data_IF_372940622473
#
_entry.id   IF_372940622473
#
_cell.length_a   1.000
_cell.length_b   1.000
_cell.length_c   1.000
_cell.angle_alpha   90.00
_cell.angle_beta   90.00
_cell.angle_gamma   90.00
#
_symmetry.space_group_name_H-M   'P 1'
#
loop_
_entity.id
_entity.type
_entity.pdbx_description
1 polymer ?
#
# COMPACT_ATOMS: atom_id res chain seq x y z
N UNK A 1 -1.69 41.82 -5.35
CA UNK A 1 -2.23 42.39 -6.68
C UNK A 1 -3.79 42.68 -6.16
N UNK A 2 -4.15 43.66 -6.53
CA UNK A 2 -5.61 43.83 -5.25
C UNK A 2 -6.95 43.27 -6.56
N UNK A 3 -7.54 42.37 -5.89
CA UNK A 3 -8.52 41.90 -6.52
C UNK A 3 -9.64 42.58 -6.32
N UNK A 4 -9.76 43.63 -8.02
CA UNK A 4 -10.96 44.62 -7.81
C UNK A 4 -12.25 44.04 -8.45
N UNK A 5 -11.97 42.86 -8.70
CA UNK A 5 -13.04 42.29 -9.06
C UNK A 5 -13.24 40.75 -9.18
N UNK A 6 -14.58 40.31 -8.75
CA UNK A 6 -15.30 39.51 -8.63
C UNK A 6 -15.97 39.09 -9.65
N UNK A 7 -15.78 37.70 -10.18
CA UNK A 7 -16.44 36.84 -10.89
C UNK A 7 -17.24 35.38 -10.70
N UNK A 8 -18.35 35.43 -10.39
CA UNK A 8 -18.77 34.05 -9.54
C UNK A 8 -18.93 33.31 -10.67
N UNK A 9 -19.56 31.72 -10.16
CA UNK A 9 -19.21 30.50 -11.02
C UNK A 9 -20.91 30.30 -11.49
N UNK A 10 -21.41 30.83 -12.02
CA UNK A 10 -22.91 31.43 -12.39
C UNK A 10 -23.55 30.39 -13.64
N UNK A 11 -22.21 29.50 -14.36
CA UNK A 11 -22.30 28.44 -15.22
C UNK A 11 -22.83 27.34 -14.61
N UNK A 12 -22.34 26.88 -13.14
CA UNK A 12 -22.03 25.70 -12.08
C UNK A 12 -23.14 25.71 -11.24
N UNK A 13 -23.73 24.45 -11.50
CA UNK A 13 -24.82 24.04 -10.53
C UNK A 13 -25.01 24.01 -9.04
N UNK A 14 -23.23 23.97 -8.27
CA UNK A 14 -22.93 23.73 -7.61
C UNK A 14 -22.96 22.29 -7.16
N UNK A 15 -22.89 21.30 -7.85
CA UNK A 15 -23.07 19.80 -7.86
C UNK A 15 -21.41 19.72 -8.27
N UNK A 16 -20.58 19.14 -7.52
CA UNK A 16 -19.31 18.88 -7.59
C UNK A 16 -18.57 17.69 -7.68
N UNK A 17 -18.33 17.32 -8.27
CA UNK A 17 -16.65 15.99 -8.13
C UNK A 17 -15.60 15.80 -8.30
N UNK A 18 -14.92 15.34 -7.48
CA UNK A 18 -13.60 15.56 -7.13
C UNK A 18 -12.83 14.17 -7.83
N UNK A 19 -11.89 14.18 -9.02
CA UNK A 19 -10.99 12.87 -10.00
C UNK A 19 -9.56 13.23 -9.84
N UNK A 20 -9.11 11.90 -9.38
CA UNK A 20 -8.24 12.10 -9.99
C UNK A 20 -7.48 11.32 -9.38
N UNK A 21 -5.50 10.88 -9.93
CA UNK A 21 -4.78 9.79 -9.23
C UNK A 21 -3.78 10.22 -8.16
N UNK A 22 -3.17 9.65 -7.50
CA UNK A 22 -1.95 10.31 -6.46
C UNK A 22 -2.67 11.14 -5.75
N UNK A 23 -1.60 12.18 -5.93
CA UNK A 23 -2.27 13.89 -5.13
C UNK A 23 -3.56 14.25 -5.18
N UNK A 24 -3.51 13.76 -6.47
CA UNK A 24 -5.49 14.89 -6.46
C UNK A 24 -6.17 13.89 -6.31
N UNK A 25 -5.96 12.43 -6.22
CA UNK A 25 -7.10 11.66 -5.13
C UNK A 25 -6.86 11.81 -3.41
N UNK A 26 -5.53 11.97 -3.51
CA UNK A 26 -5.23 12.50 -1.90
C UNK A 26 -6.35 13.96 -1.25
N UNK A 27 -6.31 14.56 -2.17
CA UNK A 27 -6.94 16.20 -1.98
C UNK A 27 -8.02 15.93 -2.44
N UNK A 28 -8.99 14.72 -3.21
CA UNK A 28 -10.20 14.63 -3.08
C UNK A 28 -10.57 14.03 -1.70
N UNK A 29 -9.96 12.81 -1.35
CA UNK A 29 -10.08 12.27 -0.21
C UNK A 29 -10.25 13.46 1.17
N UNK A 30 -9.13 14.31 1.21
CA UNK A 30 -9.02 15.28 1.96
C UNK A 30 -9.83 16.30 1.82
N UNK A 31 -10.08 16.78 0.93
CA UNK A 31 -11.44 17.84 0.70
C UNK A 31 -13.25 16.67 1.11
N UNK A 32 -13.46 15.85 0.84
CA UNK A 32 -14.42 15.02 1.56
C UNK A 32 -14.19 14.82 3.17
N UNK A 33 -13.40 15.17 3.61
CA UNK A 33 -13.46 14.71 5.01
C UNK A 33 -13.81 16.49 5.73
N UNK A 34 -13.79 17.10 5.07
CA UNK A 34 -14.25 18.54 5.34
C UNK A 34 -15.66 18.64 5.86
N UNK A 35 -16.60 18.33 5.30
CA UNK A 35 -17.91 17.83 4.83
C UNK A 35 -18.74 19.27 3.81
N UNK A 36 -17.64 19.19 3.14
CA UNK A 36 -17.82 20.96 2.23
C UNK A 36 -19.16 21.09 1.09
N UNK A 37 -19.99 21.68 1.33
CA UNK A 37 -21.45 21.80 0.97
C UNK A 37 -20.96 21.71 -1.07
N UNK A 38 -21.52 21.27 -1.60
CA UNK A 38 -21.65 21.24 -2.96
C UNK A 38 -21.13 19.77 -3.49
N UNK A 39 -19.88 19.37 -2.58
CA UNK A 39 -19.22 18.37 -2.96
C UNK A 39 -19.94 17.23 -2.91
N UNK A 40 -20.51 16.77 -4.00
CA UNK A 40 -21.72 15.31 -3.87
C UNK A 40 -20.92 14.29 -4.32
N UNK A 41 -19.71 13.91 -4.89
CA UNK A 41 -19.11 12.67 -5.37
C UNK A 41 -17.36 13.07 -4.99
N UNK A 42 -16.61 11.59 -4.63
CA UNK A 42 -15.32 11.72 -4.37
C UNK A 42 -15.04 10.46 -5.90
N UNK A 43 -13.89 10.58 -6.82
CA UNK A 43 -13.33 9.71 -7.79
C UNK A 43 -11.96 9.65 -7.22
N UNK A 44 -11.70 8.65 -6.39
CA UNK A 44 -10.46 8.76 -5.53
C UNK A 44 -9.56 7.62 -6.17
N UNK A 45 -8.53 7.81 -6.94
CA UNK A 45 -7.81 6.51 -7.50
C UNK A 45 -6.26 7.26 -6.67
N UNK A 46 -5.66 5.76 -6.02
CA UNK A 46 -4.53 5.71 -5.72
C UNK A 46 -4.01 5.87 -4.79
N UNK A 47 -5.10 7.04 -4.01
CA UNK A 47 -5.26 8.19 -2.93
C UNK A 47 -4.09 7.48 -1.90
N UNK A 48 -3.86 8.90 -0.96
CA UNK A 48 -3.44 8.65 0.27
C UNK A 48 -4.16 9.16 1.37
N UNK A 49 -4.77 8.05 2.36
CA UNK A 49 -5.99 8.71 3.36
C UNK A 49 -5.09 9.46 4.99
N UNK A 50 -3.42 9.23 4.94
CA UNK A 50 -2.45 9.44 5.84
C UNK A 50 -1.28 9.60 5.51
N UNK A 51 -0.91 10.52 5.01
CA UNK A 51 0.22 10.90 5.24
C UNK A 51 1.74 10.34 5.70
N UNK A 52 1.32 9.92 7.06
CA UNK A 52 2.42 8.78 7.74
C UNK A 52 2.44 7.45 7.20
N UNK A 53 1.25 7.34 6.46
CA UNK A 53 1.22 5.55 5.88
C UNK A 53 2.12 5.24 4.69
N UNK A 54 2.54 7.29 4.06
CA UNK A 54 2.87 6.89 2.87
C UNK A 54 4.33 7.31 2.72
N UNK A 55 4.78 7.56 3.75
CA UNK A 55 6.34 8.15 4.14
C UNK A 55 7.00 7.06 5.19
N UNK A 56 6.12 6.54 6.07
CA UNK A 56 6.48 5.80 7.04
C UNK A 56 5.71 4.63 7.23
N UNK A 57 5.63 3.81 8.44
CA UNK A 57 5.55 2.32 8.39
C UNK A 57 6.05 1.89 10.12
N UNK A 58 5.15 1.48 10.69
CA UNK A 58 5.83 1.06 12.23
C UNK A 58 6.80 1.58 12.95
N UNK A 59 6.67 3.13 12.84
CA UNK A 59 7.56 3.44 13.61
C UNK A 59 9.19 3.73 12.97
N UNK A 60 9.15 3.69 11.42
CA UNK A 60 10.29 3.43 10.65
C UNK A 60 9.79 4.58 9.18
N UNK A 61 11.20 5.08 9.32
CA UNK A 61 11.06 5.59 7.70
C UNK A 61 11.10 4.75 6.53
N UNK A 62 9.96 4.65 6.19
CA UNK A 62 9.58 3.27 4.81
C UNK A 62 9.47 4.46 3.31
N UNK A 63 10.40 4.15 2.53
CA UNK A 63 10.01 5.24 1.33
C UNK A 63 8.77 3.98 0.26
N UNK A 64 8.14 5.49 -0.20
CA UNK A 64 7.19 4.79 -1.60
C UNK A 64 8.51 4.19 -2.54
N UNK A 65 7.70 2.92 -3.11
CA UNK A 65 8.22 1.63 -4.23
C UNK A 65 8.97 3.10 -4.98
N UNK A 66 10.14 2.52 -5.36
CA UNK A 66 10.35 3.23 -6.55
C UNK A 66 11.25 4.78 -6.09
N UNK A 67 10.96 5.39 -4.91
CA UNK A 67 11.46 6.97 -4.22
C UNK A 67 12.24 6.86 -2.99
N UNK A 68 13.22 5.95 -3.06
CA UNK A 68 13.92 5.57 -1.78
C UNK A 68 14.97 7.35 -1.29
N UNK A 69 14.66 7.66 -0.24
CA UNK A 69 14.83 8.84 -0.33
C UNK A 69 13.83 10.15 -0.01
N UNK A 70 12.86 10.21 -1.14
CA UNK A 70 11.54 11.06 -0.90
C UNK A 70 11.06 11.02 0.84
N UNK A 71 10.44 11.95 1.14
CA UNK A 71 9.53 12.59 1.88
C UNK A 71 8.97 13.87 1.95
N UNK A 72 8.14 14.28 2.59
CA UNK A 72 7.50 15.34 3.07
C UNK A 72 8.12 16.63 2.12
N UNK A 73 8.91 16.97 2.72
CA UNK A 73 10.03 18.30 2.10
C UNK A 73 10.05 18.18 0.29
N UNK A 74 10.65 16.97 0.23
CA UNK A 74 11.23 16.60 -1.51
C UNK A 74 9.67 17.10 -1.80
N UNK A 75 8.72 16.19 -1.65
CA UNK A 75 7.54 16.42 -2.63
C UNK A 75 6.81 17.97 -2.02
N UNK A 76 7.04 18.62 -1.23
CA UNK A 76 7.04 20.25 -1.04
C UNK A 76 7.29 21.06 -1.88
N UNK A 77 8.80 20.76 -2.39
CA UNK A 77 9.80 21.58 -3.10
C UNK A 77 9.27 20.98 -4.53
N UNK A 78 9.10 20.08 -5.11
CA UNK A 78 8.96 19.51 -6.45
C UNK A 78 6.98 20.45 -6.75
N UNK A 79 6.13 20.11 -5.57
CA UNK A 79 4.95 20.65 -6.13
C UNK A 79 5.01 22.60 -6.33
N UNK A 80 6.33 23.11 -5.76
CA UNK A 80 6.18 23.80 -5.06
C UNK A 80 6.66 25.12 -6.37
N UNK A 81 5.73 24.90 -7.83
CA UNK A 81 6.16 25.51 -8.99
C UNK A 81 6.23 27.15 -9.39
N UNK A 82 5.41 27.73 -7.75
CA UNK A 82 5.94 29.71 -8.13
C UNK A 82 7.43 29.98 -8.06
N UNK A 83 8.42 28.60 -7.90
CA UNK A 83 9.60 29.26 -7.74
C UNK A 83 10.05 29.47 -9.47
N UNK A 84 9.27 28.29 -10.11
CA UNK A 84 9.19 28.87 -11.99
C UNK A 84 9.35 30.11 -12.18
N UNK A 85 8.71 30.80 -11.77
CA UNK A 85 8.36 32.22 -12.01
C UNK A 85 8.59 33.49 -11.23
N UNK A 86 9.64 33.69 -11.39
CA UNK A 86 10.98 34.57 -10.97
C UNK A 86 10.20 35.89 -10.20
N UNK A 87 9.67 36.79 -10.77
CA UNK A 87 8.95 37.45 -10.57
C UNK A 87 7.67 37.47 -9.07
N UNK A 88 6.73 36.09 -8.95
CA UNK A 88 6.30 35.54 -8.09
C UNK A 88 7.13 34.72 -6.85
N UNK A 89 8.26 34.23 -7.34
CA UNK A 89 9.10 33.89 -5.97
C UNK A 89 10.12 34.60 -5.05
N UNK A 90 10.87 35.55 -6.30
CA UNK A 90 11.77 36.38 -5.57
C UNK A 90 10.90 36.99 -4.05
N UNK A 91 9.43 37.63 -4.32
CA UNK A 91 9.16 37.98 -2.58
C UNK A 91 8.83 36.93 -1.58
N UNK A 92 9.11 35.94 -2.25
CA UNK A 92 8.45 34.75 -1.56
C UNK A 92 9.83 33.62 -0.81
N UNK A 93 10.75 33.75 -1.37
CA UNK A 93 11.96 33.17 -1.26
C UNK A 93 11.87 32.71 -0.04
N UNK A 94 12.14 33.80 0.41
CA UNK A 94 12.79 33.51 2.23
C UNK A 94 11.78 33.38 3.26
N UNK A 95 10.24 33.64 2.78
CA UNK A 95 9.31 32.62 3.60
C UNK A 95 9.18 31.01 2.94
N UNK A 96 9.28 30.42 1.99
CA UNK A 96 9.55 29.49 1.52
C UNK A 96 10.74 28.79 2.03
N UNK A 97 11.73 29.10 2.24
CA UNK A 97 12.98 28.18 1.93
C UNK A 97 12.78 27.91 3.81
N UNK A 98 11.97 29.03 4.92
CA UNK A 98 11.84 28.89 5.97
C UNK A 98 10.93 27.77 6.09
N UNK A 99 9.38 27.72 5.49
CA UNK A 99 8.67 26.60 5.21
C UNK A 99 9.65 25.23 5.21
N UNK A 100 9.84 25.47 3.96
CA UNK A 100 10.61 24.36 4.10
C UNK A 100 11.08 23.52 4.85
N UNK A 101 12.39 24.34 5.53
CA UNK A 101 13.20 23.78 6.61
C UNK A 101 12.73 23.63 7.83
N UNK A 102 11.41 24.15 7.82
CA UNK A 102 10.26 23.79 9.54
C UNK A 102 9.53 22.19 8.88
N UNK A 103 9.08 21.81 7.47
CA UNK A 103 9.11 20.55 7.27
C UNK A 103 10.33 19.37 7.43
N UNK A 104 10.86 20.21 7.19
CA UNK A 104 11.99 19.21 6.99
C UNK A 104 13.07 18.12 8.75
N UNK A 105 12.10 19.77 9.31
CA UNK A 105 12.63 19.18 10.50
C UNK A 105 11.14 18.56 11.14
N UNK A 106 10.25 19.00 10.67
CA UNK A 106 8.75 17.99 11.93
C UNK A 106 8.63 17.43 11.32
N UNK A 107 9.13 16.75 9.73
CA UNK A 107 9.53 15.13 9.57
C UNK A 107 9.66 13.85 9.72
N UNK A 108 10.54 14.80 11.10
CA UNK A 108 11.44 14.07 12.16
C UNK A 108 11.72 12.44 11.17
N UNK A 109 12.87 12.23 10.41
CA UNK A 109 13.04 11.39 9.83
C UNK A 109 14.51 10.48 10.59
N UNK A 110 14.60 11.20 11.86
CA UNK A 110 15.98 10.54 12.91
C UNK A 110 15.11 9.29 13.46
N UNK A 111 13.75 9.75 13.74
CA UNK A 111 13.23 8.93 14.73
C UNK A 111 12.08 7.72 13.79
N UNK A 112 11.59 8.58 12.95
CA UNK A 112 10.66 7.92 11.82
C UNK A 112 9.03 7.91 12.32
N UNK A 113 9.11 8.37 13.89
CA UNK A 113 7.28 8.33 14.59
C UNK A 113 6.85 9.02 14.43
N UNK A 114 5.46 8.57 14.35
CA UNK A 114 4.30 9.34 14.20
C UNK A 114 4.07 10.71 15.41
N UNK A 115 3.98 11.76 15.00
CA UNK A 115 4.11 12.80 15.96
C UNK A 115 3.32 13.84 15.50
N UNK A 116 2.93 14.89 15.69
CA UNK A 116 1.72 16.07 15.27
C UNK A 116 1.91 17.07 14.61
N UNK A 117 3.41 16.57 13.66
CA UNK A 117 3.38 17.26 11.91
C UNK A 117 2.42 16.00 11.31
N UNK A 118 2.70 14.35 11.63
CA UNK A 118 2.06 13.40 10.99
C UNK A 118 0.71 13.62 11.56
N UNK A 119 -0.10 13.98 12.23
CA UNK A 119 -0.95 13.93 12.98
C UNK A 119 -1.97 14.91 12.06
N UNK A 120 -1.37 15.93 12.07
CA UNK A 120 -2.07 17.54 11.39
C UNK A 120 -2.38 16.59 10.01
N UNK A 121 -1.64 15.48 9.17
CA UNK A 121 -1.99 14.85 7.89
C UNK A 121 -2.42 13.79 8.03
N UNK A 122 -3.33 13.50 8.86
CA UNK A 122 -4.06 12.43 8.64
C UNK A 122 -5.46 12.24 8.97
N UNK A 123 -5.93 12.43 7.38
CA UNK A 123 -7.68 12.85 6.84
C UNK A 123 -8.69 12.04 7.65
N UNK A 124 -8.09 10.64 8.16
CA UNK A 124 -9.11 9.63 8.56
C UNK A 124 -9.93 9.76 10.15
N UNK A 125 -8.78 11.21 10.91
CA UNK A 125 -9.52 11.84 11.81
C UNK A 125 -10.65 12.26 11.60
N UNK A 126 -10.88 12.78 10.68
CA UNK A 126 -12.37 13.18 10.07
C UNK A 126 -13.03 12.76 8.87
N UNK A 127 -12.84 11.08 8.76
CA UNK A 127 -13.91 10.89 8.24
C UNK A 127 -15.11 10.62 8.16
N UNK A 128 -15.73 10.63 9.58
CA UNK A 128 -17.08 10.85 10.04
C UNK A 128 -17.74 11.97 9.64
N UNK A 129 -16.97 13.01 8.74
CA UNK A 129 -17.18 14.20 8.88
C UNK A 129 -18.35 14.03 7.22
N UNK A 130 -17.30 13.11 6.30
CA UNK A 130 -17.60 12.37 5.24
C UNK A 130 -19.01 12.84 4.60
N UNK A 131 -19.74 13.50 4.06
CA UNK A 131 -21.44 13.81 3.39
C UNK A 131 -21.24 13.60 1.81
N UNK A 132 -20.37 13.75 1.18
CA UNK A 132 -19.88 13.04 0.12
C UNK A 132 -19.82 11.53 -0.48
N UNK A 133 -20.90 10.77 -1.43
CA UNK A 133 -20.72 9.36 -2.07
C UNK A 133 -18.87 9.15 -2.41
N UNK A 134 -18.65 7.57 -2.91
CA UNK A 134 -17.20 7.62 -2.70
C UNK A 134 -17.08 6.75 -3.50
N UNK A 135 -16.55 6.68 -5.28
CA UNK A 135 -15.63 6.04 -5.85
C UNK A 135 -14.17 5.54 -5.62
N UNK A 136 -14.07 5.23 -4.76
CA UNK A 136 -12.29 4.37 -5.01
C UNK A 136 -12.05 3.60 -5.48
N UNK A 137 -10.56 3.58 -6.11
CA UNK A 137 -10.19 3.07 -6.78
C UNK A 137 -8.29 2.71 -6.72
N UNK A 138 -7.99 1.66 -6.64
CA UNK A 138 -6.58 1.18 -6.45
C UNK A 138 -5.71 0.16 -6.85
N UNK A 139 -4.91 -0.06 -7.43
CA UNK A 139 -3.86 -0.99 -7.26
C UNK A 139 -3.48 -1.67 -6.32
N UNK A 140 -3.54 -2.94 -5.99
CA UNK A 140 -3.64 -4.00 -5.28
C UNK A 140 -1.65 -4.47 -4.82
N UNK A 141 -0.94 -3.98 -6.33
CA UNK A 141 0.13 -4.08 -6.73
C UNK A 141 1.12 -2.70 -6.49
N UNK A 142 0.30 -1.66 -6.10
CA UNK A 142 0.75 -0.33 -5.99
C UNK A 142 1.46 0.14 -4.56
N UNK A 143 2.94 -0.46 -4.87
CA UNK A 143 3.98 0.09 -3.85
C UNK A 143 4.47 1.37 -3.52
N UNK A 144 4.10 1.92 -4.30
CA UNK A 144 3.83 3.40 -4.78
C UNK A 144 3.35 4.21 -3.41
N UNK A 145 1.59 4.32 -3.60
CA UNK A 145 0.72 4.52 -2.66
C UNK A 145 -0.10 3.10 -1.94
N UNK A 146 1.24 2.69 -1.25
CA UNK A 146 0.46 1.11 -0.60
C UNK A 146 -1.09 1.46 -0.18
N UNK A 147 -1.40 -0.41 -0.39
CA UNK A 147 -3.06 -0.56 -0.48
C UNK A 147 -3.67 -0.35 0.98
N UNK A 148 -2.81 0.21 2.24
CA UNK A 148 -3.37 0.45 3.26
C UNK A 148 -4.51 1.73 3.36
N UNK A 149 -3.63 2.69 2.74
CA UNK A 149 -4.37 4.36 2.41
C UNK A 149 -6.06 3.76 2.15
N UNK A 150 -6.03 3.07 1.03
CA UNK A 150 -7.04 2.92 0.41
C UNK A 150 -8.47 1.69 1.25
N UNK A 151 -7.88 0.77 1.72
CA UNK A 151 -8.03 0.06 2.89
C UNK A 151 -8.44 0.89 3.73
N UNK A 152 -7.90 1.83 4.64
CA UNK A 152 -7.79 2.40 5.73
C UNK A 152 -9.22 3.64 5.77
N UNK A 153 -9.51 4.10 4.36
CA UNK A 153 -10.37 5.16 4.19
C UNK A 153 -11.97 3.79 4.26
N UNK A 154 -11.58 2.68 3.55
CA UNK A 154 -13.01 2.01 2.95
C UNK A 154 -13.30 1.74 4.12
N UNK A 155 -12.91 1.49 4.90
CA UNK A 155 -13.05 0.97 6.88
C UNK A 155 -13.07 2.01 7.48
N UNK A 156 -12.90 3.37 7.71
CA UNK A 156 -13.66 4.25 8.48
C UNK A 156 -14.34 5.14 7.55
N UNK A 157 -15.11 5.05 6.19
CA UNK A 157 -16.24 5.39 5.97
C UNK A 157 -17.16 3.80 6.08
N UNK A 158 -17.14 3.00 6.66
CA UNK A 158 -17.98 1.38 5.97
C UNK A 158 -19.40 2.15 7.00
N UNK A 159 -19.23 2.20 7.99
CA UNK A 159 -20.98 2.28 8.72
C UNK A 159 -21.14 4.34 8.42
N UNK A 160 -20.52 4.54 7.81
CA UNK A 160 -20.98 6.21 6.86
C UNK A 160 -22.58 5.99 6.16
N UNK A 161 -23.55 6.52 6.49
CA UNK A 161 -24.88 6.64 5.28
C UNK A 161 -24.33 7.48 4.08
N UNK A 162 -23.20 7.08 3.08
CA UNK A 162 -22.96 7.46 2.13
C UNK A 162 -23.21 6.28 1.43
N UNK A 163 -23.46 6.43 -0.35
CA UNK A 163 -23.08 5.54 -1.31
C UNK A 163 -21.41 5.12 -1.26
N UNK A 164 -20.98 4.23 -1.13
CA UNK A 164 -19.45 3.62 -1.76
C UNK A 164 -19.47 2.84 -2.43
N UNK A 165 -18.18 2.96 -3.64
CA UNK A 165 -17.97 1.77 -4.09
C UNK A 165 -16.70 1.61 -4.22
N UNK A 166 -15.90 0.48 -4.46
CA UNK A 166 -14.52 -0.02 -4.65
C UNK A 166 -14.07 -0.74 -6.01
N UNK A 167 -13.09 -0.35 -6.63
CA UNK A 167 -12.54 -1.32 -8.04
C UNK A 167 -11.12 -1.28 -7.16
N UNK A 168 -11.06 -2.72 -7.22
CA UNK A 168 -9.04 -3.10 -7.28
C UNK A 168 -8.55 -4.24 -8.45
N UNK A 169 -7.27 -3.20 -8.91
CA UNK A 169 -7.00 -3.72 -9.97
C UNK A 169 -5.84 -4.10 -9.66
N UNK A 170 -5.32 -5.12 -10.75
CA UNK A 170 -3.38 -5.96 -10.50
C UNK A 170 -2.84 -4.95 -11.07
N UNK A 171 -2.70 -3.74 -10.94
CA UNK A 171 -1.71 -2.64 -11.27
C UNK A 171 -0.84 -2.38 -10.52
N UNK A 172 0.43 -1.27 -10.70
CA UNK A 172 0.93 -0.71 -9.93
C UNK A 172 0.24 0.85 -9.73
N UNK A 173 1.20 2.06 -9.74
CA UNK A 173 0.51 3.10 -9.64
C UNK A 173 0.17 3.53 -10.75
N UNK A 174 -1.11 3.45 -11.69
CA UNK A 174 -1.56 3.95 -13.13
C UNK A 174 -3.16 4.08 -13.05
N UNK A 175 -3.84 4.21 -14.03
CA UNK A 175 -4.90 4.62 -14.06
C UNK A 175 -5.76 3.25 -15.13
N UNK A 176 -7.00 3.14 -14.77
CA UNK A 176 -7.72 1.99 -15.59
C UNK A 176 -8.68 2.33 -16.43
N UNK A 177 -8.99 3.77 -16.91
CA UNK A 177 -9.86 4.45 -17.58
C UNK A 177 -10.23 3.57 -18.93
N UNK A 178 -9.00 3.04 -19.95
CA UNK A 178 -8.43 2.13 -20.84
C UNK A 178 -8.26 0.98 -21.17
N UNK A 179 -9.34 0.35 -20.17
CA UNK A 179 -8.86 -1.24 -20.11
C UNK A 179 -9.56 -1.98 -20.84
N UNK A 180 -9.66 -2.71 -21.27
CA UNK A 180 -10.57 -3.95 -22.33
C UNK A 180 -11.42 -4.68 -21.41
N UNK A 181 -11.03 -4.90 -20.53
CA UNK A 181 -12.16 -6.08 -19.91
C UNK A 181 -12.88 -5.35 -18.26
N UNK A 182 -12.76 -4.00 -18.13
CA UNK A 182 -13.71 -3.47 -17.47
C UNK A 182 -14.37 -1.90 -18.13
N UNK A 183 -15.57 -1.84 -18.41
CA UNK A 183 -16.16 -0.38 -18.66
C UNK A 183 -16.19 0.44 -17.87
N UNK A 184 -14.80 1.11 -16.80
CA UNK A 184 -15.03 1.68 -15.81
C UNK A 184 -15.19 3.25 -16.39
N UNK A 185 -14.96 3.64 -17.38
CA UNK A 185 -15.42 4.80 -18.26
C UNK A 185 -17.05 5.06 -18.21
N UNK A 186 -17.60 3.95 -18.43
CA UNK A 186 -19.08 3.84 -18.03
C UNK A 186 -19.72 3.55 -17.33
N UNK A 187 -19.25 3.23 -16.11
CA UNK A 187 -19.74 3.34 -15.19
C UNK A 187 -18.77 4.44 -14.49
N UNK A 188 -18.34 5.23 -14.61
CA UNK A 188 -17.90 6.54 -14.18
C UNK A 188 -19.23 7.70 -14.74
N UNK A 189 -19.41 7.44 -15.90
CA UNK A 189 -20.86 8.36 -16.47
C UNK A 189 -21.91 7.85 -15.84
N UNK A 190 -22.45 6.79 -15.64
CA UNK A 190 -23.52 6.54 -15.02
C UNK A 190 -23.82 6.83 -13.63
N UNK A 191 -22.23 6.86 -12.63
CA UNK A 191 -22.28 7.56 -11.63
C UNK A 191 -21.81 9.03 -11.85
N UNK A 192 -21.32 9.54 -12.29
CA UNK A 192 -21.43 11.25 -12.51
C UNK A 192 -23.03 11.52 -12.86
N UNK A 193 -23.77 10.73 -13.74
CA UNK A 193 -24.60 11.37 -13.95
C UNK A 193 -25.78 11.21 -13.13
N UNK A 194 -25.32 10.57 -11.97
CA UNK A 194 -26.84 10.01 -10.72
C UNK A 194 -26.09 11.64 -9.97
N UNK A 195 -24.65 11.16 -9.60
CA UNK A 195 -24.33 12.02 -8.70
C UNK A 195 -24.71 13.66 -9.08
N UNK A 196 -24.03 14.39 -10.00
CA UNK A 196 -24.37 15.91 -10.43
C UNK A 196 -25.46 16.16 -11.06
N UNK A 197 -26.13 15.28 -11.76
CA UNK A 197 -27.68 16.01 -12.45
C UNK A 197 -29.07 15.17 -11.90
N UNK A 198 -28.57 14.40 -10.76
CA UNK A 198 -29.86 13.65 -10.58
C UNK A 198 -30.55 12.59 -10.86
N UNK A 199 -30.27 12.45 -11.70
CA UNK A 199 -31.12 11.65 -12.55
C UNK A 199 -31.17 9.81 -12.19
N UNK A 200 -31.87 8.95 -11.74
CA UNK A 200 -32.58 8.29 -11.46
C UNK A 200 -32.12 7.06 -12.20
N UNK A 201 -30.97 6.73 -12.24
CA UNK A 201 -30.58 5.83 -13.14
C UNK A 201 -29.41 4.38 -12.70
N UNK A 202 -30.59 4.46 -11.36
CA UNK A 202 -29.78 3.36 -10.43
C UNK A 202 -28.32 2.78 -10.13
N UNK A 203 -27.87 3.57 -10.13
CA UNK A 203 -26.24 3.46 -9.92
C UNK A 203 -25.59 2.82 -8.81
N UNK A 204 -26.31 3.38 -7.84
CA UNK A 204 -26.48 2.89 -6.08
C UNK A 204 -26.48 1.45 -6.24
N UNK A 205 -26.94 1.21 -7.11
CA UNK A 205 -27.56 -0.96 -6.97
C UNK A 205 -27.39 -1.78 -7.87
N UNK A 206 -26.79 -1.02 -9.24
CA UNK A 206 -26.18 -1.74 -10.16
C UNK A 206 -25.38 -1.77 -10.17
N UNK A 207 -24.18 -1.15 -9.25
CA UNK A 207 -22.97 -1.13 -8.91
C UNK A 207 -22.52 -1.89 -7.96
N UNK A 208 -21.96 -2.81 -8.06
CA UNK A 208 -21.28 -3.66 -6.63
C UNK A 208 -20.56 -2.52 -6.25
N UNK A 209 -21.12 -3.11 -4.86
CA UNK A 209 -20.05 -2.53 -3.67
C UNK A 209 -18.55 -2.40 -4.04
N UNK A 210 -17.71 -3.73 -3.92
CA UNK A 210 -16.46 -3.93 -4.33
C UNK A 210 -16.32 -4.89 -5.76
N UNK A 211 -15.41 -4.30 -6.72
CA UNK A 211 -14.77 -5.10 -7.38
C UNK A 211 -13.31 -5.50 -7.68
N UNK A 212 -12.58 -6.67 -7.69
CA UNK A 212 -11.37 -6.88 -8.01
C UNK A 212 -10.80 -7.63 -9.07
N UNK A 213 -10.02 -7.14 -9.58
CA UNK A 213 -9.85 -7.96 -10.98
C UNK A 213 -8.71 -8.80 -10.48
N UNK A 214 -9.17 -10.45 -10.87
CA UNK A 214 -8.00 -11.39 -10.37
C UNK A 214 -6.43 -11.46 -10.71
N UNK A 215 -5.98 -11.82 -9.53
CA UNK A 215 -4.82 -11.87 -10.06
C UNK A 215 -3.92 -13.05 -10.97
N UNK A 216 -4.62 -14.31 -11.41
CA UNK A 216 -4.05 -15.28 -12.42
C UNK A 216 -4.86 -15.43 -13.71
N UNK A 217 -6.03 -14.90 -13.58
CA UNK A 217 -6.69 -14.72 -15.08
C UNK A 217 -6.43 -13.49 -15.50
N UNK A 218 -6.14 -13.12 -16.84
CA UNK A 218 -6.29 -11.88 -17.52
C UNK A 218 -7.86 -11.33 -17.38
N UNK A 219 -8.53 -10.40 -17.82
CA UNK A 219 -9.54 -9.72 -18.00
C UNK A 219 -10.50 -10.33 -17.31
N UNK A 220 -9.95 -11.02 -16.62
CA UNK A 220 -11.67 -11.44 -15.00
C UNK A 220 -11.84 -10.47 -13.83
N UNK A 221 -12.74 -10.18 -13.56
CA UNK A 221 -13.04 -9.26 -12.67
C UNK A 221 -14.61 -9.57 -12.21
N UNK A 222 -14.59 -9.75 -10.47
CA UNK A 222 -15.32 -10.42 -9.64
C UNK A 222 -16.13 -9.74 -8.82
N UNK A 223 -17.09 -9.42 -8.64
CA UNK A 223 -18.00 -8.77 -7.59
C UNK A 223 -17.81 -9.24 -5.86
N UNK A 224 -17.52 -8.62 -5.15
CA UNK A 224 -17.43 -8.58 -4.07
C UNK A 224 -18.44 -7.98 -2.84
N UNK A 225 -19.24 -8.36 -1.95
CA UNK A 225 -19.96 -8.00 -0.84
C UNK A 225 -19.06 -6.75 -0.43
N UNK A 226 -17.80 -6.86 0.23
CA UNK A 226 -16.83 -6.14 1.02
C UNK A 226 -15.38 -6.74 0.08
N UNK A 227 -14.64 -5.44 1.24
CA UNK A 227 -13.21 -5.80 0.92
C UNK A 227 -12.18 -5.96 2.32
N UNK A 228 -12.01 -6.67 3.08
CA UNK A 228 -11.17 -6.96 4.58
C UNK A 228 -12.37 -6.78 5.33
N UNK A 229 -13.28 -7.50 5.22
CA UNK A 229 -14.67 -7.56 6.33
C UNK A 229 -14.32 -7.63 7.24
N UNK A 230 -14.85 -7.28 8.55
CA UNK A 230 -14.46 -8.04 9.76
C UNK A 230 -14.99 -9.34 10.36
N UNK A 231 -15.65 -9.79 9.77
CA UNK A 231 -16.15 -11.13 9.84
C UNK A 231 -15.59 -12.14 8.89
N UNK A 232 -14.15 -11.60 8.18
CA UNK A 232 -13.97 -12.40 7.28
C UNK A 232 -13.04 -13.82 8.39
N UNK A 233 -13.23 -14.88 8.39
CA UNK A 233 -12.20 -16.06 8.93
C UNK A 233 -11.23 -15.83 8.61
N UNK A 234 -10.10 -15.88 9.45
CA UNK A 234 -8.66 -15.91 9.43
C UNK A 234 -8.27 -17.63 9.46
N UNK A 235 -6.78 -17.94 8.59
CA UNK A 235 -6.33 -19.11 8.95
C UNK A 235 -4.62 -18.65 9.53
N UNK A 236 -4.47 -19.71 10.64
CA UNK A 236 -3.57 -19.03 11.51
C UNK A 236 -2.04 -20.56 11.00
N UNK A 237 -0.93 -19.82 10.49
CA UNK A 237 0.32 -20.84 10.51
C UNK A 237 1.24 -20.82 11.70
N UNK A 238 1.47 -21.77 12.01
CA UNK A 238 2.50 -21.49 13.14
C UNK A 238 4.27 -21.80 12.29
N UNK A 239 4.91 -20.32 12.83
CA UNK A 239 6.44 -20.86 12.31
C UNK A 239 7.17 -21.88 12.79
N UNK A 240 7.75 -22.65 12.11
CA UNK A 240 9.02 -23.69 12.72
C UNK A 240 10.21 -23.55 12.00
N UNK A 241 11.23 -24.07 12.38
CA UNK A 241 12.33 -23.73 11.13
C UNK A 241 11.99 -24.34 9.58
N UNK A 242 12.20 -23.66 8.92
CA UNK A 242 11.82 -23.71 7.70
C UNK A 242 10.75 -23.87 7.01
N UNK A 243 9.27 -23.97 7.81
CA UNK A 243 7.86 -24.12 7.61
C UNK A 243 6.92 -23.36 8.49
N UNK A 244 5.75 -23.12 7.72
CA UNK A 244 4.68 -22.85 8.22
C UNK A 244 3.49 -24.08 8.31
N UNK A 245 3.19 -24.13 9.53
CA UNK A 245 2.16 -25.56 9.32
C UNK A 245 0.73 -24.70 9.96
N UNK A 246 -0.12 -25.28 9.70
CA UNK A 246 -1.34 -24.81 10.37
C UNK A 246 -1.31 -25.08 12.02
N UNK A 247 -1.79 -23.61 12.33
CA UNK A 247 -1.66 -23.42 13.60
C UNK A 247 -2.27 -24.80 14.59
N UNK A 248 -3.94 -24.89 13.86
CA UNK A 248 -4.91 -25.82 14.59
C UNK A 248 -3.64 -27.28 14.64
N UNK A 249 -3.21 -27.66 14.19
CA UNK A 249 -2.74 -28.88 14.17
C UNK A 249 -0.93 -29.25 13.80
N UNK A 250 -0.40 -27.79 14.54
CA UNK A 250 1.22 -28.23 14.69
C UNK A 250 1.45 -28.09 16.32
N UNK A 251 2.07 -29.35 16.64
CA UNK A 251 3.04 -28.86 17.67
C UNK A 251 3.83 -27.67 18.05
N UNK A 252 3.81 -27.21 19.26
CA UNK A 252 4.61 -26.40 19.39
C UNK A 252 6.00 -26.96 19.01
N UNK A 253 6.63 -25.49 18.57
CA UNK A 253 8.21 -25.86 17.79
C UNK A 253 8.81 -25.43 19.08
N UNK A 254 10.19 -25.47 19.45
CA UNK A 254 11.13 -25.13 20.60
C UNK A 254 12.37 -24.40 19.79
N UNK A 255 12.77 -23.78 20.55
CA UNK A 255 14.09 -22.85 20.37
C UNK A 255 13.61 -21.61 19.63
N UNK A 256 14.93 -20.78 18.99
CA UNK A 256 14.96 -19.65 18.83
C UNK A 256 15.85 -19.49 17.81
N UNK A 257 15.50 -19.37 16.55
CA UNK A 257 16.67 -19.40 15.17
C UNK A 257 16.66 -17.94 14.49
N UNK A 258 18.15 -17.86 14.30
CA UNK A 258 18.60 -16.32 14.02
C UNK A 258 19.50 -15.86 12.89
N UNK A 259 19.20 -14.44 12.66
CA UNK A 259 19.78 -13.94 11.16
C UNK A 259 20.46 -12.66 11.59
N UNK A 260 21.47 -12.46 10.61
CA UNK A 260 21.99 -11.45 11.17
C UNK A 260 21.38 -10.43 9.49
N UNK A 261 21.80 -9.02 9.89
CA UNK A 261 21.21 -7.92 9.10
C UNK A 261 22.24 -7.59 8.41
N UNK A 262 23.63 -7.39 8.90
CA UNK A 262 24.72 -7.26 8.53
C UNK A 262 25.16 -7.82 7.54
N UNK A 263 25.75 -7.26 6.24
CA UNK A 263 26.29 -7.93 4.90
C UNK A 263 27.57 -7.51 4.24
N UNK A 264 28.14 -8.64 4.31
CA UNK A 264 29.48 -8.25 3.76
C UNK A 264 29.70 -7.02 2.30
N UNK A 265 30.76 -6.41 3.06
CA UNK A 265 30.33 -4.64 2.10
C UNK A 265 30.69 -5.22 0.85
N UNK A 266 31.04 -5.46 -0.24
CA UNK A 266 30.78 -5.70 -1.23
C UNK A 266 29.36 -6.57 -1.38
N UNK A 267 28.73 -7.23 -1.02
CA UNK A 267 27.41 -7.35 -1.00
C UNK A 267 26.43 -6.55 -0.64
N UNK A 268 26.76 -5.85 0.55
CA UNK A 268 26.09 -4.67 0.70
C UNK A 268 25.79 -3.62 -0.41
N UNK A 269 27.13 -3.44 -1.29
CA UNK A 269 27.58 -2.20 -2.27
C UNK A 269 26.84 -2.45 -3.24
N UNK A 270 26.95 -3.79 -3.59
CA UNK A 270 25.72 -4.63 -4.48
C UNK A 270 24.34 -4.36 -4.63
N UNK A 271 23.94 -4.63 -3.55
CA UNK A 271 22.44 -4.43 -3.11
C UNK A 271 22.26 -3.08 -2.95
N UNK A 272 22.90 -2.31 -2.74
CA UNK A 272 22.72 -0.69 -2.75
C UNK A 272 22.08 0.12 -4.12
N UNK A 273 22.81 -0.64 -5.25
CA UNK A 273 22.84 -0.47 -6.99
C UNK A 273 22.29 -1.49 -7.89
N UNK A 274 21.80 -2.35 -7.11
CA UNK A 274 20.95 -3.14 -7.84
C UNK A 274 19.75 -4.10 -6.87
N UNK A 275 18.93 -2.94 -6.51
CA UNK A 275 18.16 -3.70 -5.46
C UNK A 275 16.65 -4.45 -6.24
N UNK A 276 16.80 -5.20 -7.72
CA UNK A 276 16.25 -6.05 -8.06
C UNK A 276 17.10 -7.16 -7.94
N UNK A 277 18.28 -7.40 -7.92
CA UNK A 277 19.27 -8.61 -7.32
C UNK A 277 18.71 -8.90 -6.19
N UNK A 278 18.82 -7.91 -4.99
CA UNK A 278 18.83 -8.21 -3.96
C UNK A 278 17.59 -8.84 -3.63
N UNK A 279 16.01 -8.00 -4.27
CA UNK A 279 14.89 -8.52 -3.88
C UNK A 279 14.84 -10.23 -4.67
N UNK A 280 15.67 -10.89 -5.51
CA UNK A 280 15.69 -12.04 -6.35
C UNK A 280 16.28 -12.83 -5.29
N UNK A 281 17.67 -12.39 -4.54
CA UNK A 281 18.27 -13.14 -3.69
C UNK A 281 17.33 -13.26 -2.55
N UNK A 282 17.10 -12.18 -1.76
CA UNK A 282 16.21 -12.02 -0.73
C UNK A 282 14.93 -13.65 -0.90
N UNK A 283 14.63 -13.57 -2.10
CA UNK A 283 13.34 -14.86 -2.20
C UNK A 283 13.45 -15.85 -2.83
N UNK A 284 15.16 -15.83 -3.16
CA UNK A 284 15.44 -16.77 -3.90
C UNK A 284 15.66 -18.55 -2.89
N UNK A 285 16.26 -19.47 -3.20
CA UNK A 285 16.95 -20.87 -2.70
C UNK A 285 17.17 -20.73 -1.37
N UNK A 286 17.01 -21.41 0.11
CA UNK A 286 17.27 -21.13 1.51
C UNK A 286 18.73 -20.93 1.47
N UNK A 287 19.79 -21.47 0.68
CA UNK A 287 21.31 -21.73 0.39
C UNK A 287 21.62 -20.66 -0.45
N UNK A 288 20.96 -19.45 -0.83
CA UNK A 288 21.83 -18.49 -1.58
C UNK A 288 22.50 -17.25 -0.64
N UNK A 289 22.92 -16.44 -1.28
CA UNK A 289 23.93 -15.17 -0.93
C UNK A 289 23.01 -14.88 0.54
N UNK A 290 21.70 -15.10 0.77
CA UNK A 290 21.09 -14.27 1.87
C UNK A 290 20.86 -15.15 3.00
N UNK A 291 21.36 -16.41 2.95
CA UNK A 291 20.98 -17.80 4.10
C UNK A 291 20.89 -17.30 4.98
N UNK A 292 21.84 -16.51 5.44
CA UNK A 292 22.37 -16.30 7.26
C UNK A 292 21.93 -14.82 7.52
N UNK A 293 20.62 -14.13 6.46
CA UNK A 293 20.77 -12.44 6.57
C UNK A 293 19.40 -12.58 6.66
N UNK A 294 18.40 -13.40 6.24
CA UNK A 294 16.85 -13.83 6.24
C UNK A 294 16.43 -14.73 7.12
N UNK A 295 15.31 -15.28 7.73
CA UNK A 295 14.32 -16.49 7.85
C UNK A 295 13.72 -16.31 7.32
N UNK A 296 13.66 -17.95 6.53
CA UNK A 296 12.26 -18.44 5.13
C UNK A 296 11.49 -19.19 5.69
N UNK A 297 10.07 -19.31 5.59
CA UNK A 297 9.17 -19.74 6.19
C UNK A 297 8.11 -20.41 5.04
N UNK A 298 7.92 -21.56 4.82
CA UNK A 298 7.03 -21.82 3.24
C UNK A 298 5.93 -22.70 4.42
N UNK A 299 4.76 -22.92 3.72
CA UNK A 299 3.83 -23.86 3.69
C UNK A 299 4.23 -24.88 2.80
N UNK A 300 3.72 -26.29 3.26
CA UNK A 300 3.54 -27.31 2.29
C UNK A 300 2.41 -26.88 0.96
N UNK A 301 2.63 -27.49 -0.03
CA UNK A 301 1.74 -27.10 -1.09
C UNK A 301 0.45 -27.12 -0.86
N UNK A 302 -0.33 -26.27 -1.48
CA UNK A 302 -1.75 -26.35 -1.17
C UNK A 302 -2.62 -27.07 -1.91
N UNK A 303 -3.38 -27.84 -1.22
CA UNK A 303 -4.19 -28.87 -1.78
C UNK A 303 -5.18 -27.89 -2.56
N UNK A 304 -5.91 -26.84 -2.04
CA UNK A 304 -7.03 -26.01 -2.72
C UNK A 304 -6.11 -24.67 -2.67
N UNK A 305 -6.84 -23.56 -3.88
CA UNK A 305 -6.68 -22.62 -3.93
C UNK A 305 -7.18 -21.96 -2.35
N UNK A 306 -6.44 -20.83 -1.90
CA UNK A 306 -6.34 -19.79 -0.73
C UNK A 306 -6.79 -18.37 -1.36
N UNK A 307 -7.97 -17.73 -1.08
CA UNK A 307 -7.86 -16.38 -0.75
C UNK A 307 -7.98 -15.77 -0.27
N UNK A 308 -6.94 -14.96 -0.12
CA UNK A 308 -6.70 -13.67 1.06
C UNK A 308 -7.27 -12.91 1.22
N UNK A 309 -7.75 -12.47 1.88
CA UNK A 309 -8.65 -11.10 1.75
C UNK A 309 -8.62 -9.93 2.90
N UNK A 310 -8.00 -9.35 3.17
CA UNK A 310 -7.38 -7.86 4.22
C UNK A 310 -5.84 -7.99 4.55
N UNK A 311 -6.10 -8.37 5.72
CA UNK A 311 -4.50 -7.62 6.18
C UNK A 311 -3.94 -8.90 7.36
N UNK A 312 -2.46 -9.42 6.55
CA UNK A 312 -1.74 -10.29 7.47
C UNK A 312 -1.28 -9.78 8.47
N UNK A 313 -1.38 -10.67 9.78
CA UNK A 313 -0.84 -10.40 10.44
C UNK A 313 0.09 -11.06 11.15
N UNK A 314 1.46 -10.80 11.28
CA UNK A 314 2.68 -11.49 12.03
C UNK A 314 2.66 -11.09 13.32
N UNK A 315 2.97 -12.35 14.19
CA UNK A 315 3.44 -11.97 15.54
C UNK A 315 4.68 -13.02 16.15
N UNK A 316 5.22 -12.23 16.92
CA UNK A 316 6.81 -12.83 16.84
C UNK A 316 7.22 -12.55 18.10
N UNK A 317 7.79 -13.38 18.73
CA UNK A 317 8.78 -13.10 20.25
C UNK A 317 10.33 -12.99 19.67
N UNK A 318 10.65 -11.49 19.42
CA UNK A 318 12.01 -11.37 19.45
C UNK A 318 12.97 -10.73 19.93
N UNK A 319 14.48 -10.94 20.11
CA UNK A 319 15.68 -10.40 20.40
C UNK A 319 16.76 -9.59 19.47
N UNK A 320 17.24 -8.74 19.78
CA UNK A 320 18.18 -8.43 18.73
C UNK A 320 19.66 -7.84 19.61
N UNK A 321 20.56 -8.37 19.40
CA UNK A 321 22.01 -7.86 19.90
C UNK A 321 21.84 -6.41 20.33
N UNK A 322 21.67 -5.12 20.04
CA UNK A 322 21.79 -3.89 20.19
C UNK A 322 20.66 -3.47 20.79
N UNK A 323 20.71 -2.53 21.08
CA UNK A 323 19.44 -1.11 21.85
C UNK A 323 18.48 -0.29 20.93
N UNK A 324 18.92 -1.24 19.59
CA UNK A 324 17.71 -0.65 18.19
C UNK A 324 17.55 -1.35 17.53
N UNK A 325 16.47 -1.83 16.68
CA UNK A 325 16.64 -2.57 15.74
C UNK A 325 15.26 -2.25 14.83
N UNK A 326 15.43 -3.11 13.85
CA UNK A 326 13.76 -2.72 13.03
C UNK A 326 13.76 -4.19 12.35
N UNK A 327 12.50 -4.86 11.97
CA UNK A 327 11.89 -6.15 11.43
C UNK A 327 11.20 -5.23 9.95
N UNK A 328 11.51 -6.31 8.36
CA UNK A 328 10.44 -6.44 7.74
C UNK A 328 10.25 -7.80 7.31
N UNK A 329 8.88 -7.71 6.68
CA UNK A 329 7.80 -8.85 6.53
C UNK A 329 7.85 -9.17 4.98
N UNK A 330 8.16 -10.09 4.32
CA UNK A 330 7.29 -10.21 3.01
C UNK A 330 6.45 -11.35 3.29
N UNK A 331 5.23 -11.71 2.50
CA UNK A 331 4.66 -13.04 2.10
C UNK A 331 4.45 -12.75 0.82
N UNK A 332 4.96 -14.42 0.37
CA UNK A 332 4.78 -14.56 -0.80
C UNK A 332 4.35 -15.78 -1.56
N UNK A 333 3.96 -15.67 -2.35
CA UNK A 333 3.31 -16.74 -3.33
C UNK A 333 4.42 -17.10 -4.26
N UNK A 334 4.87 -18.39 -3.66
CA UNK A 334 5.32 -19.33 -4.20
C UNK A 334 5.48 -20.74 -5.13
N UNK A 335 5.68 -20.94 -6.03
CA UNK A 335 5.12 -21.56 -7.29
C UNK A 335 5.47 -21.07 -8.51
N UNK A 336 6.71 -21.94 -9.48
CA UNK A 336 6.06 -21.59 -11.37
C UNK A 336 5.60 -21.55 -11.94
N UNK A 337 5.18 -19.86 -11.95
CA UNK A 337 3.68 -19.90 -12.67
C UNK A 337 3.58 -18.95 -13.80
N UNK A 338 2.57 -18.50 -14.61
CA UNK A 338 2.58 -16.89 -15.68
C UNK A 338 1.70 -16.31 -14.36
N UNK A 339 2.17 -15.32 -14.27
CA UNK A 339 1.43 -14.71 -13.93
C UNK A 339 1.14 -13.28 -14.60
N UNK A 340 0.44 -11.84 -14.36
CA UNK A 340 -0.64 -10.90 -15.16
C UNK A 340 1.37 -9.98 -14.87
N UNK A 341 1.56 -9.57 -16.35
CA UNK A 341 2.65 -8.43 -16.15
C UNK A 341 2.29 -7.35 -15.62
N UNK A 342 3.55 -6.53 -14.80
CA UNK A 342 3.61 -5.51 -13.81
C UNK A 342 3.11 -3.95 -14.47
N UNK A 343 3.04 -4.20 -15.84
CA UNK A 343 2.03 -3.14 -16.53
C UNK A 343 1.31 -4.18 -17.36
N UNK A 344 0.38 -3.38 -17.70
CA UNK A 344 -0.86 -3.68 -18.91
C UNK A 344 -0.12 -3.22 -20.11
N UNK A 345 -0.30 -4.34 -21.30
CA UNK A 345 0.07 -3.74 -22.56
C UNK A 345 -1.05 -3.14 -23.85
N UNK A 346 -0.26 -2.23 -24.44
CA UNK A 346 -1.42 -1.41 -25.18
C UNK A 346 -1.43 -2.72 -26.33
N UNK A 347 -2.62 -3.04 -26.34
CA UNK A 347 -3.63 -3.41 -27.11
C UNK A 347 -3.99 -2.98 -28.49
N UNK A 348 -4.38 -1.87 -28.56
CA UNK A 348 -4.60 -1.47 -30.08
C UNK A 348 -4.42 0.26 -29.65
N UNK A 349 -3.69 1.19 -30.69
CA UNK A 349 -3.26 2.69 -30.38
C UNK A 349 -4.47 3.59 -30.82
N UNK A 350 -4.62 4.29 -30.03
CA UNK A 350 -5.73 5.70 -30.42
C UNK A 350 -6.96 4.92 -30.51
N UNK A 351 -7.65 3.85 -30.07
CA UNK A 351 -8.60 2.85 -30.60
C UNK A 351 -9.83 3.46 -29.40
N UNK A 352 -9.98 4.35 -28.68
CA UNK A 352 -11.02 4.62 -27.63
C UNK A 352 -11.02 6.02 -28.02
N UNK A 353 -12.13 6.46 -28.57
CA UNK A 353 -12.59 8.25 -28.98
C UNK A 353 -13.29 8.84 -27.65
N UNK A 354 -12.62 10.02 -26.94
CA UNK A 354 -13.39 10.41 -26.24
C UNK A 354 -14.50 10.95 -26.19
N UNK A 355 -14.84 11.69 -27.78
CA UNK A 355 -15.32 12.50 -28.29
C UNK A 355 -15.47 12.92 -29.67
N UNK A 356 -16.23 13.16 -30.35
CA UNK A 356 -16.26 13.26 -31.99
C UNK A 356 -15.00 14.53 -32.14
N UNK A 357 -14.15 13.85 -32.91
CA UNK A 357 -12.82 14.57 -33.48
C UNK A 357 -11.93 15.38 -32.01
N UNK A 358 -12.22 15.16 -30.99
CA UNK A 358 -11.37 15.02 -29.82
C UNK A 358 -9.90 14.60 -29.61
N UNK A 359 -10.39 13.84 -28.24
CA UNK A 359 -9.15 13.01 -28.16
C UNK A 359 -9.01 11.50 -28.24
N UNK A 360 -8.25 10.96 -28.13
CA UNK A 360 -7.79 9.28 -28.08
C UNK A 360 -7.28 8.95 -27.02
N UNK A 361 -7.62 7.88 -26.61
CA UNK A 361 -6.48 6.78 -25.51
C UNK A 361 -6.22 5.61 -26.45
N UNK A 362 -4.90 4.88 -26.14
CA UNK A 362 -4.89 3.51 -25.99
C UNK A 362 -5.69 2.54 -25.49
N UNK A 363 -6.03 1.11 -26.43
CA UNK A 363 -6.56 -0.15 -25.30
C UNK A 363 -5.80 -0.33 -25.02
N UNK A 364 -5.96 -0.36 -23.58
CA UNK A 364 -4.83 -1.51 -22.84
C UNK A 364 -5.15 -2.84 -22.15
N UNK A 365 -4.60 -3.53 -21.62
CA UNK A 365 -4.92 -4.49 -20.89
C UNK A 365 -4.25 -5.48 -20.00
N UNK A 366 -3.77 -5.91 -18.92
CA UNK A 366 -2.96 -6.90 -18.40
C UNK A 366 -2.74 -7.83 -19.34
N UNK A 367 -1.70 -8.23 -19.42
CA UNK A 367 -1.28 -9.90 -19.65
C UNK A 367 -0.56 -10.87 -19.27
N UNK A 368 -0.46 -12.36 -19.36
CA UNK A 368 0.69 -13.17 -18.69
C UNK A 368 1.83 -12.62 -19.43
N UNK A 369 3.06 -12.80 -18.41
CA UNK A 369 4.14 -12.49 -18.93
C UNK A 369 4.94 -13.67 -18.81
N UNK A 370 6.64 -13.65 -18.24
CA UNK A 370 6.81 -14.88 -18.43
C UNK A 370 6.60 -15.92 -16.74
N UNK A 371 7.17 -17.02 -17.09
CA UNK A 371 7.08 -17.78 -15.88
C UNK A 371 8.19 -16.92 -14.80
N UNK A 372 7.63 -17.05 -13.47
CA UNK A 372 7.83 -16.68 -12.50
C UNK A 372 8.14 -17.71 -11.35
N UNK A 373 9.06 -17.70 -10.39
CA UNK A 373 8.96 -18.72 -9.40
C UNK A 373 8.15 -18.73 -7.93
N UNK A 374 7.95 -16.98 -7.59
CA UNK A 374 7.07 -16.54 -7.19
C UNK A 374 6.65 -15.03 -6.96
N UNK A 375 5.54 -14.48 -6.43
CA UNK A 375 5.12 -13.54 -6.41
C UNK A 375 5.03 -12.57 -5.43
N UNK A 376 5.21 -11.44 -4.86
CA UNK A 376 5.05 -10.70 -3.66
C UNK A 376 3.52 -10.63 -3.40
N UNK A 377 2.95 -11.03 -2.44
CA UNK A 377 1.57 -10.97 -1.93
C UNK A 377 1.59 -9.55 -1.13
N UNK A 378 1.92 -9.39 -0.50
CA UNK A 378 2.26 -8.34 0.56
C UNK A 378 3.76 -8.22 1.57
N UNK A 379 3.67 -7.23 2.27
CA UNK A 379 5.04 -6.74 2.87
C UNK A 379 4.50 -5.40 4.32
N UNK A 380 4.93 -5.44 5.13
CA UNK A 380 5.43 -4.27 5.98
C UNK A 380 6.36 -4.47 7.17
N UNK A 381 7.10 -3.18 7.79
CA UNK A 381 7.72 -3.31 8.34
C UNK A 381 7.78 -2.41 9.49
N UNK A 382 8.41 -2.96 10.74
CA UNK A 382 8.64 -2.41 12.24
C UNK A 382 9.44 -2.09 12.93
N UNK A 383 9.32 -1.02 13.89
CA UNK A 383 10.88 -0.70 14.54
C UNK A 383 10.48 -1.56 16.00
N UNK A 384 11.87 -2.11 16.46
CA UNK A 384 11.26 -2.92 17.87
C UNK A 384 11.23 -2.01 18.52
N UNK A 385 11.72 -0.64 18.90
CA UNK A 385 11.40 0.19 19.37
C UNK A 385 9.86 0.93 19.76
N UNK A 386 9.27 0.82 18.36
CA UNK A 386 8.03 0.82 18.36
C UNK A 386 6.72 -0.04 18.76
N UNK A 387 7.60 -1.15 19.35
CA UNK A 387 6.57 -2.39 19.76
C UNK A 387 4.82 -2.20 20.03
N UNK A 388 4.85 -1.27 20.97
CA UNK A 388 3.67 -0.97 21.85
C UNK A 388 2.90 0.08 20.72
N UNK A 389 3.33 1.47 20.30
CA UNK A 389 2.62 2.37 19.36
C UNK A 389 4.17 3.02 18.91
N UNK A 390 3.49 3.46 17.31
CA UNK A 390 3.97 4.22 16.73
C UNK A 390 4.62 5.52 16.89
N UNK A 391 3.89 6.41 17.79
CA UNK A 391 4.19 7.44 18.60
C UNK A 391 5.14 7.85 19.83
N UNK A 392 5.74 6.38 20.51
CA UNK A 392 6.35 5.95 21.66
C UNK A 392 7.54 5.60 21.31
N UNK A 393 8.74 5.64 21.96
CA UNK A 393 9.82 4.88 21.99
C UNK A 393 9.43 4.03 23.19
N UNK A 394 9.64 3.10 23.21
CA UNK A 394 10.05 2.03 24.30
C UNK A 394 11.56 1.54 24.59
N UNK A 395 12.04 1.64 25.69
CA UNK A 395 13.46 0.59 26.32
C UNK A 395 13.32 -0.47 25.11
N UNK A 396 14.46 -1.08 24.56
CA UNK A 396 15.24 -1.98 24.26
C UNK A 396 16.25 -2.62 24.52
N UNK A 397 16.51 -3.26 25.37
CA UNK A 397 17.59 -4.07 26.15
C UNK A 397 18.29 -4.97 25.59
N UNK A 398 19.56 -5.17 24.81
CA UNK A 398 19.71 -6.28 23.97
C UNK A 398 19.80 -7.55 24.45
N UNK A 399 19.62 -8.34 23.67
CA UNK A 399 19.54 -10.13 24.19
C UNK A 399 18.43 -10.08 24.76
N UNK A 400 16.79 -9.65 25.20
CA UNK A 400 15.98 -9.61 25.95
C UNK A 400 14.78 -9.69 24.14
N UNK A 401 13.85 -10.48 24.64
CA UNK A 401 12.49 -11.30 23.98
C UNK A 401 11.70 -10.46 24.14
N UNK A 402 11.34 -9.65 23.55
CA UNK A 402 9.89 -8.59 23.28
C UNK A 402 9.00 -9.41 22.45
N UNK A 403 7.59 -8.92 22.74
CA UNK A 403 6.32 -9.54 22.04
C UNK A 403 6.07 -8.24 20.94
N UNK A 404 6.23 -8.94 19.94
CA UNK A 404 6.34 -7.95 18.23
C UNK A 404 4.76 -8.07 17.48
N UNK A 405 3.73 -7.47 17.00
CA UNK A 405 2.82 -7.67 16.31
C UNK A 405 3.10 -6.90 15.22
N UNK A 406 2.90 -7.31 14.38
CA UNK A 406 2.95 -6.41 12.89
C UNK A 406 1.77 -6.88 12.05
N UNK A 407 1.09 -5.78 11.29
CA UNK A 407 -0.04 -5.86 10.78
C UNK A 407 0.38 -5.48 8.97
N UNK A 408 0.44 -6.44 8.34
CA UNK A 408 1.39 -6.04 6.85
C UNK A 408 0.32 -5.17 6.13
N UNK A 409 0.36 -4.44 4.74
CA UNK A 409 -0.26 -4.38 4.44
C UNK A 409 -1.27 -5.35 3.75
N UNK A 410 -2.62 -4.94 3.64
CA UNK A 410 -4.18 -5.16 2.84
C UNK A 410 -3.91 -5.52 1.08
N UNK A 411 -4.63 -6.99 1.26
CA UNK A 411 -4.27 -7.35 0.00
C UNK A 411 -5.70 -8.01 -0.64
N UNK A 412 -6.02 -8.54 -1.63
CA UNK A 412 -6.84 -9.42 -2.02
C UNK A 412 -5.78 -10.46 -3.47
N UNK A 413 -5.95 -11.75 -2.82
CA UNK A 413 -4.51 -12.26 -3.69
C UNK A 413 -5.19 -14.06 -3.35
N UNK A 414 -5.66 -14.46 -4.62
CA UNK A 414 -5.76 -16.44 -4.69
C UNK A 414 -4.09 -17.23 -5.01
N UNK A 415 -4.03 -17.09 -4.09
CA UNK A 415 -2.93 -18.38 -4.50
C UNK A 415 -3.30 -19.84 -4.65
N UNK A 416 -2.67 -19.89 -5.60
CA UNK A 416 -3.54 -21.60 -6.60
C UNK A 416 -2.58 -22.42 -5.87
N UNK A 417 -3.69 -24.09 -5.67
CA UNK A 417 -3.53 -25.21 -5.31
C UNK A 417 -2.10 -25.11 -5.93
N UNK A 418 -1.57 -26.19 -5.09
CA UNK A 418 0.43 -26.44 -5.65
C UNK A 418 1.15 -25.67 -5.31
N UNK A 419 0.63 -24.36 -5.01
CA UNK A 419 1.65 -23.28 -4.76
C UNK A 419 1.95 -22.98 -2.87
N UNK A 420 3.18 -22.80 -2.54
CA UNK A 420 3.00 -22.72 -1.09
C UNK A 420 2.99 -20.99 -0.72
N UNK A 421 2.40 -20.80 0.89
CA UNK A 421 2.55 -19.56 1.28
C UNK A 421 4.05 -19.43 1.93
N UNK A 422 4.33 -18.36 2.02
CA UNK A 422 5.68 -18.02 1.91
C UNK A 422 5.78 -16.63 3.14
N UNK A 423 6.42 -16.85 4.12
CA UNK A 423 6.80 -15.71 4.70
C UNK A 423 7.98 -15.64 4.90
N UNK A 424 8.72 -14.38 5.10
CA UNK A 424 10.26 -13.92 4.30
C UNK A 424 10.49 -13.11 5.96
N UNK A 425 10.95 -13.58 7.03
CA UNK A 425 11.72 -12.18 8.05
C UNK A 425 13.18 -11.65 7.61
N UNK A 426 12.99 -10.11 7.92
CA UNK A 426 14.53 -10.04 7.48
C UNK A 426 14.88 -8.41 8.49
N UNK A 427 15.76 -7.48 7.83
CA UNK A 427 15.59 -6.62 8.76
C UNK A 427 15.96 -5.23 7.37
N UNK A 428 16.96 -4.74 6.67
CA UNK A 428 16.74 -4.10 5.96
C UNK A 428 16.64 -4.18 4.51
N UNK A 429 15.35 -3.70 4.24
CA UNK A 429 14.78 -3.72 3.21
C UNK A 429 15.19 -2.46 2.18
N UNK A 430 16.39 -2.85 0.84
CA UNK A 430 16.69 -1.77 0.07
C UNK A 430 16.13 -1.00 -0.90
N UNK A 431 14.72 -1.38 -1.03
CA UNK A 431 14.03 -0.52 -1.55
C UNK A 431 13.16 0.22 -0.90
N UNK A 432 13.05 0.12 0.72
CA UNK A 432 12.28 0.99 1.45
C UNK A 432 12.81 1.85 2.79
N UNK A 433 13.61 0.63 3.12
CA UNK A 433 14.46 1.08 4.63
C UNK A 433 15.68 2.08 4.48
N UNK A 434 15.53 2.51 5.64
CA UNK A 434 17.06 3.01 5.81
C UNK A 434 17.98 2.16 5.65
N UNK A 435 19.70 2.16 5.07
CA UNK A 435 20.56 0.98 4.73
C UNK A 435 21.64 1.23 5.94
N UNK A 436 21.25 0.92 7.05
CA UNK A 436 22.72 1.00 8.04
C UNK A 436 23.71 -0.31 7.76
N UNK A 437 23.66 -1.04 7.17
CA UNK A 437 24.55 -2.03 7.60
C UNK A 437 25.42 -2.50 8.83
N UNK A 438 24.35 -2.32 9.89
CA UNK A 438 25.54 -2.38 11.04
C UNK A 438 24.83 -3.83 11.61
N UNK A 439 26.29 -4.03 13.01
CA UNK A 439 25.56 -5.35 13.43
C UNK A 439 24.81 -5.73 14.25
N UNK A 440 23.38 -6.08 14.12
CA UNK A 440 22.18 -6.59 14.48
C UNK A 440 21.97 -7.82 13.72
N UNK A 441 22.21 -8.36 14.89
CA UNK A 441 21.46 -10.21 14.94
C UNK A 441 20.47 -10.36 15.71
N UNK A 442 19.42 -11.08 15.28
CA UNK A 442 18.23 -11.40 15.61
C UNK A 442 17.85 -12.26 15.96
N UNK A 443 17.03 -13.17 16.91
CA UNK A 443 17.07 -13.91 17.43
C UNK A 443 15.33 -13.94 17.37
N UNK A 444 14.48 -14.82 16.49
CA UNK A 444 13.01 -15.09 16.43
C UNK A 444 13.31 -16.54 17.68
N UNK A 445 12.03 -16.33 18.92
CA UNK A 445 11.60 -17.59 19.23
C UNK A 445 10.23 -18.00 18.35
N UNK A 446 10.11 -19.35 18.11
CA UNK A 446 9.39 -20.23 17.17
C UNK A 446 8.39 -20.29 18.23
N UNK A 447 8.64 -20.91 19.25
CA UNK A 447 6.83 -21.37 20.45
C UNK A 447 6.08 -19.92 20.06
N UNK A 448 5.07 -20.27 19.70
CA UNK A 448 4.09 -18.99 19.87
C UNK A 448 4.15 -17.70 18.79
N UNK A 449 4.95 -17.83 17.74
CA UNK A 449 5.34 -17.00 16.27
C UNK A 449 4.29 -17.72 15.67
N UNK A 450 2.99 -16.68 14.80
CA UNK A 450 2.34 -17.15 13.28
C UNK A 450 2.75 -15.97 12.86
N UNK A 451 1.91 -16.86 11.91
CA UNK A 451 1.30 -15.56 10.57
C UNK A 451 -0.31 -16.07 10.27
N UNK A 452 -0.86 -14.76 10.46
CA UNK A 452 -2.28 -14.69 10.79
C UNK A 452 -2.79 -14.31 9.22
N UNK A 453 -3.74 -14.94 8.91
CA UNK A 453 -3.81 -14.48 7.43
C UNK A 453 -5.08 -14.44 7.44
N UNK A 454 -6.22 -13.33 7.16
CA UNK A 454 -7.29 -13.04 6.84
C UNK A 454 -7.81 -13.70 5.31
N UNK A 455 -9.02 -14.35 5.33
CA UNK A 455 -9.43 -15.51 4.14
C UNK A 455 -10.59 -15.31 3.69
N UNK A 456 -11.37 -15.81 2.18
CA UNK A 456 -12.59 -15.69 2.19
C UNK A 456 -13.02 -17.62 2.13
N UNK A 457 -13.64 -17.47 2.61
CA UNK A 457 -14.75 -18.98 1.99
C UNK A 457 -15.39 -19.18 1.09
N UNK A 458 -15.91 -20.47 0.36
CA UNK A 458 -16.31 -20.44 -1.05
C UNK A 458 -18.12 -20.58 -0.16
#
# INVERSE_FOLDING_TARGET
RDATTAIPAWWSTHAVAMTGRSYLGTLATAAATTGVAGLKTIISEAAISSWYDYYRDGGLVIAPGGFPGEDADVLAEEVFSREQQAGAYLPLRDKWQRALAQITHDQDRQSGNYNQFWDARNYLKDAANITADLLLVHGLNDWNVKPRNVNNLWNAVRDLPVTKKLILHQGQHIYINAFRSIDYTDIVNLWLTHELLGVDNQAESLLPNVIIQDNTQPEHWQAYPDWDAPNNPSREFALREDELRDAATATPATGAISFSDQLPHEQFNTYTHDIVRWQRELLGDKHDAMAHHRLLFKSAGLTHDLVLDGKPTVHLRVAVNQPVGMLSFQVVDYGEAKRLKVSPTVLARKSLDEGFQWREDDLREFQLGAVTPWHLITKGHRNLQNRTNVYKVDELKPNVFYDLSVTLQPTHYRLLAGHQLGLVIYATDFGMTVRGNQDLQYSVQLDGSTLTVPILTD
#
